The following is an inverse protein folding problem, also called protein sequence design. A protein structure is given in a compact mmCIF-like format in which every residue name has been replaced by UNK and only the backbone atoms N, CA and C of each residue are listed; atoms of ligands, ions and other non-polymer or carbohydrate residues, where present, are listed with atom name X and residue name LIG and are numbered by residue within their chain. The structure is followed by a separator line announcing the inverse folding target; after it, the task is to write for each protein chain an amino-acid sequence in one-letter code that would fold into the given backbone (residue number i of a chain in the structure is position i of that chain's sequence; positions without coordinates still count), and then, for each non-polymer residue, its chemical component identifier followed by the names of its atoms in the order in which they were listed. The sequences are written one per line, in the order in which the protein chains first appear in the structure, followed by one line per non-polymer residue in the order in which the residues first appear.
data_IF_805880477481
#
_entry.id   IF_805880477481
#
_cell.length_a   1.000
_cell.length_b   1.000
_cell.length_c   1.000
_cell.angle_alpha   90.00
_cell.angle_beta   90.00
_cell.angle_gamma   90.00
#
_symmetry.space_group_name_H-M   'P 1'
#
loop_
_entity.id
_entity.type
_entity.pdbx_description
1 polymer ?
#
# COMPACT_ATOMS: atom_id res chain seq x y z
N UNK A 1 -2.88 10.28 -5.69
CA UNK A 1 -2.45 10.05 -4.84
C UNK A 1 -0.68 9.40 -5.63
N UNK A 2 0.18 10.07 -4.77
CA UNK A 2 1.69 9.68 -5.70
C UNK A 2 1.99 8.00 -5.44
N UNK A 3 2.70 7.39 -6.02
CA UNK A 3 3.77 6.22 -5.37
C UNK A 3 4.83 6.51 -5.84
N UNK A 4 5.82 6.37 -5.29
CA UNK A 4 7.01 6.48 -5.46
C UNK A 4 7.88 5.15 -4.79
N UNK A 5 8.47 4.23 -5.44
CA UNK A 5 9.23 3.52 -4.58
C UNK A 5 9.98 3.87 -3.11
N UNK A 6 9.84 3.37 -2.36
CA UNK A 6 10.41 3.75 -0.81
C UNK A 6 12.17 3.42 -1.35
N UNK A 7 12.76 2.85 -1.92
CA UNK A 7 14.24 2.34 -2.36
C UNK A 7 13.91 2.78 -3.36
N UNK A 8 14.88 3.35 -4.23
CA UNK A 8 15.29 2.87 -5.58
C UNK A 8 16.61 2.80 -5.30
N UNK A 9 17.45 2.51 -6.22
CA UNK A 9 19.05 2.40 -6.43
C UNK A 9 19.73 3.44 -7.12
N UNK A 10 20.48 3.45 -7.14
CA UNK A 10 21.69 4.68 -7.61
C UNK A 10 21.49 4.37 -9.08
N UNK A 11 21.21 5.34 -10.37
CA UNK A 11 21.43 5.03 -11.94
C UNK A 11 20.44 4.45 -12.72
N UNK A 12 19.91 3.24 -12.09
CA UNK A 12 19.09 2.67 -11.72
C UNK A 12 17.32 3.13 -12.82
N UNK A 13 17.18 2.14 -13.20
CA UNK A 13 15.36 2.62 -13.69
C UNK A 13 14.64 2.11 -12.47
N UNK A 14 13.82 3.01 -12.58
CA UNK A 14 12.48 2.68 -11.69
C UNK A 14 11.35 3.01 -11.92
N UNK A 15 9.95 2.21 -11.60
CA UNK A 15 8.41 3.18 -12.46
C UNK A 15 7.72 4.06 -10.59
N UNK A 16 7.44 4.76 -10.85
CA UNK A 16 6.28 5.46 -9.96
C UNK A 16 5.29 5.41 -11.11
N UNK A 17 3.64 5.65 -9.87
CA UNK A 17 2.81 5.85 -10.59
C UNK A 17 1.79 6.88 -9.92
N UNK A 18 1.02 7.13 -10.19
CA UNK A 18 -0.05 8.19 -9.72
C UNK A 18 -1.37 7.63 -9.65
N UNK A 19 -1.97 7.37 -8.43
CA UNK A 19 -3.40 7.28 -8.66
C UNK A 19 -4.34 8.28 -7.80
N UNK A 20 -6.03 8.19 -8.68
CA UNK A 20 -6.83 9.35 -8.35
C UNK A 20 -7.36 8.80 -6.83
N UNK A 21 -8.98 9.47 -7.20
CA UNK A 21 -9.09 9.44 -4.99
C UNK A 21 -9.62 7.78 -5.33
N UNK A 22 -9.83 6.96 -6.16
CA UNK A 22 -10.42 5.96 -6.27
C UNK A 22 -9.64 4.55 -6.52
N UNK A 23 -7.92 5.18 -6.37
CA UNK A 23 -7.10 4.23 -6.31
C UNK A 23 -6.70 3.43 -7.95
N UNK A 24 -7.49 4.38 -8.91
CA UNK A 24 -7.47 4.19 -10.17
C UNK A 24 -6.04 4.59 -10.95
N UNK A 25 -5.24 4.16 -11.62
CA UNK A 25 -4.59 4.93 -12.35
C UNK A 25 -4.44 5.95 -13.36
N UNK A 26 -3.48 6.92 -12.97
CA UNK A 26 -4.32 8.57 -13.81
C UNK A 26 -2.99 8.94 -14.50
N UNK A 27 -3.19 8.93 -16.02
CA UNK A 27 -2.37 8.86 -17.19
C UNK A 27 -2.36 10.75 -16.92
N UNK A 28 -1.06 11.29 -17.68
CA UNK A 28 -0.60 12.74 -17.92
C UNK A 28 -0.51 13.68 -17.08
N UNK A 29 -0.04 12.77 -15.67
CA UNK A 29 0.50 13.37 -14.39
C UNK A 29 1.84 13.93 -14.26
N UNK A 30 2.49 14.94 -14.34
CA UNK A 30 3.63 15.71 -14.26
C UNK A 30 4.50 15.63 -12.50
N UNK A 31 5.36 14.83 -12.51
CA UNK A 31 5.72 14.11 -11.44
C UNK A 31 7.14 14.95 -11.07
N UNK A 32 7.24 16.41 -9.79
CA UNK A 32 8.79 16.85 -10.19
C UNK A 32 9.46 16.09 -8.71
N UNK A 33 10.38 15.98 -9.10
CA UNK A 33 11.36 15.79 -8.12
C UNK A 33 12.04 17.30 -7.48
N UNK A 34 13.13 16.75 -6.24
CA UNK A 34 13.68 17.65 -5.85
C UNK A 34 15.01 17.90 -6.21
N UNK A 35 15.34 17.09 -7.41
CA UNK A 35 16.76 17.94 -7.81
C UNK A 35 16.14 18.26 -9.22
N UNK A 36 15.09 18.98 -9.23
CA UNK A 36 14.41 19.91 -10.41
C UNK A 36 13.97 18.48 -11.66
N UNK A 37 14.37 17.72 -11.68
CA UNK A 37 13.66 16.30 -12.94
C UNK A 37 12.32 16.32 -12.85
N UNK A 38 11.45 16.38 -13.54
CA UNK A 38 10.05 16.22 -14.33
C UNK A 38 10.17 15.13 -14.92
N UNK A 39 8.98 14.25 -14.25
CA UNK A 39 8.33 13.00 -15.66
C UNK A 39 7.05 12.76 -15.77
N UNK A 40 6.30 12.72 -16.85
CA UNK A 40 4.92 12.61 -16.77
C UNK A 40 4.56 11.18 -16.90
N UNK A 41 2.89 10.90 -16.48
CA UNK A 41 3.07 9.35 -16.48
C UNK A 41 2.01 9.74 -17.78
N UNK A 42 2.52 8.33 -18.37
CA UNK A 42 1.82 7.46 -19.65
C UNK A 42 0.51 7.25 -19.65
N UNK A 43 0.28 6.49 -20.63
CA UNK A 43 -1.42 5.92 -20.97
C UNK A 43 -1.56 5.12 -19.77
N UNK A 44 -0.69 4.68 -19.25
CA UNK A 44 -0.73 3.53 -18.13
C UNK A 44 -0.86 3.89 -16.56
N UNK A 45 -0.53 5.37 -16.52
CA UNK A 45 -0.55 6.28 -15.39
C UNK A 45 0.64 5.97 -14.35
N UNK A 46 1.54 5.67 -15.51
CA UNK A 46 2.76 5.44 -14.75
C UNK A 46 3.85 6.27 -15.57
N UNK A 47 5.30 6.08 -15.14
CA UNK A 47 6.29 6.92 -15.68
C UNK A 47 7.61 5.89 -14.96
N UNK A 48 8.19 5.75 -16.17
CA UNK A 48 9.65 5.33 -15.78
C UNK A 48 10.83 6.09 -15.43
N UNK A 49 11.25 5.99 -14.86
CA UNK A 49 12.56 7.23 -14.84
C UNK A 49 13.93 6.28 -14.22
N UNK A 50 14.86 6.85 -14.07
CA UNK A 50 15.92 6.73 -13.92
C UNK A 50 16.78 7.71 -12.37
N UNK A 51 17.04 7.05 -11.50
CA UNK A 51 17.35 7.86 -9.93
C UNK A 51 18.72 8.18 -10.40
N UNK A 52 18.62 9.30 -9.38
CA UNK A 52 20.06 9.97 -9.22
C UNK A 52 21.32 9.13 -8.64
N UNK A 53 22.49 9.02 -9.50
CA UNK A 53 23.23 8.73 -9.25
C UNK A 53 23.99 8.87 -7.96
N UNK A 54 23.76 9.68 -7.06
CA UNK A 54 24.25 9.81 -5.70
C UNK A 54 23.01 9.39 -4.63
N UNK A 55 23.58 8.29 -3.98
CA UNK A 55 22.81 8.14 -3.00
C UNK A 55 22.44 9.25 -2.46
N UNK A 56 21.04 8.49 -1.51
CA UNK A 56 20.57 9.42 -0.59
C UNK A 56 18.92 9.75 -0.60
N UNK A 57 18.55 10.81 -0.37
CA UNK A 57 17.14 10.84 -0.03
C UNK A 57 16.25 11.73 -1.22
N UNK A 58 15.54 11.60 -2.01
CA UNK A 58 14.90 12.53 -2.63
C UNK A 58 13.12 12.37 -2.46
N UNK A 59 12.86 13.54 -3.08
CA UNK A 59 11.40 14.04 -2.55
C UNK A 59 10.68 14.11 -4.01
N UNK A 60 9.81 13.60 -3.98
CA UNK A 60 8.58 13.72 -5.33
C UNK A 60 7.45 14.42 -5.00
N UNK A 61 6.42 15.37 -5.54
CA UNK A 61 5.41 15.83 -5.46
C UNK A 61 4.73 15.74 -6.98
N UNK A 62 3.37 15.91 -6.74
CA UNK A 62 2.54 16.13 -8.06
C UNK A 62 2.56 17.72 -7.96
N UNK A 63 2.91 18.31 -9.52
CA UNK A 63 3.03 19.47 -9.87
C UNK A 63 1.65 19.96 -9.74
N UNK A 64 1.74 21.30 -9.35
CA UNK A 64 1.15 22.59 -8.36
C UNK A 64 -0.03 21.95 -7.35
N UNK A 65 0.56 20.19 -6.99
CA UNK A 65 0.14 19.95 -5.74
C UNK A 65 0.69 19.68 -4.13
N UNK A 66 0.30 20.69 -3.18
CA UNK A 66 0.84 20.54 -1.77
C UNK A 66 1.09 18.65 -1.59
N UNK A 67 2.12 18.64 -0.41
CA UNK A 67 2.33 17.06 -0.31
C UNK A 67 3.65 16.91 -1.40
N UNK A 68 4.45 15.57 -0.48
CA UNK A 68 5.28 15.21 -0.82
C UNK A 68 5.72 13.52 -0.76
N UNK A 69 5.86 12.78 -1.52
CA UNK A 69 6.52 11.27 -0.86
C UNK A 69 8.35 11.01 -0.86
N UNK A 70 8.52 10.33 -0.18
CA UNK A 70 10.11 10.61 0.09
C UNK A 70 10.13 9.21 -0.60
N UNK A 71 11.81 9.11 -1.10
CA UNK A 71 12.60 7.66 -1.92
C UNK A 71 13.26 7.95 -1.22
N UNK A 72 14.10 6.67 -1.01
CA UNK A 72 15.96 6.48 -0.34
C UNK A 72 16.40 6.03 -1.62
N UNK A 73 17.44 6.82 -1.55
CA UNK A 73 18.48 6.41 -2.88
C UNK A 73 19.92 5.46 -2.48
N UNK A 74 19.59 4.34 -2.59
CA UNK A 74 20.61 2.78 -2.48
C UNK A 74 21.78 3.41 -3.25
N UNK A 75 22.98 2.94 -2.46
CA UNK A 75 23.91 2.61 -4.09
C UNK A 75 24.10 1.32 -4.09
N UNK A 76 24.47 1.45 -5.18
CA UNK A 76 24.97 -0.19 -6.29
C UNK A 76 25.50 -0.76 -5.14
N UNK A 77 26.71 -0.87 -4.36
CA UNK A 77 27.17 -1.87 -3.59
C UNK A 77 26.45 -2.32 -2.49
N UNK A 78 24.58 -1.60 -2.36
CA UNK A 78 24.12 -1.54 -1.30
C UNK A 78 22.94 -3.05 -1.41
N UNK A 79 23.02 -3.14 -3.09
CA UNK A 79 22.17 -4.04 -3.72
C UNK A 79 22.84 -5.17 -4.27
N UNK A 80 22.79 -6.60 -4.01
CA UNK A 80 23.29 -7.63 -4.38
C UNK A 80 23.01 -7.69 -5.87
N UNK A 81 23.91 -7.82 -6.44
CA UNK A 81 24.15 -8.08 -7.93
C UNK A 81 23.79 -9.71 -7.94
N UNK A 82 22.17 -10.45 -8.41
CA UNK A 82 22.36 -11.81 -8.12
C UNK A 82 20.80 -12.23 -8.51
N UNK A 83 20.49 -13.37 -7.63
CA UNK A 83 19.02 -13.82 -7.68
C UNK A 83 18.07 -13.04 -7.35
N UNK A 84 17.34 -13.39 -7.94
CA UNK A 84 15.51 -12.50 -7.41
C UNK A 84 15.74 -12.74 -5.48
N UNK A 85 15.77 -12.47 -4.59
CA UNK A 85 15.18 -12.13 -3.39
C UNK A 85 14.17 -11.45 -2.42
N UNK A 86 12.96 -11.70 -1.81
CA UNK A 86 12.32 -10.69 -1.20
C UNK A 86 13.21 -11.04 0.02
N UNK A 87 13.71 -10.06 0.80
CA UNK A 87 13.77 -9.53 2.23
C UNK A 87 13.00 -9.65 3.15
N UNK A 88 11.78 -8.18 2.52
CA UNK A 88 10.35 -7.86 3.72
C UNK A 88 9.67 -8.34 2.99
N UNK A 89 8.76 -8.78 3.57
CA UNK A 89 6.91 -8.36 3.08
C UNK A 89 5.89 -8.37 4.30
N UNK A 90 4.39 -8.35 3.87
CA UNK A 90 4.08 -8.40 4.92
C UNK A 90 3.27 -9.68 4.89
N UNK A 91 3.07 -9.87 6.49
CA UNK A 91 2.53 -11.66 6.62
C UNK A 91 0.92 -11.11 6.27
N UNK A 92 0.37 -9.89 6.52
CA UNK A 92 -0.99 -9.99 6.31
C UNK A 92 -1.01 -8.94 5.22
N UNK A 93 -2.17 -8.73 4.34
CA UNK A 93 -2.33 -7.92 3.34
C UNK A 93 -4.04 -7.80 3.36
N UNK A 94 -4.38 -6.43 2.52
CA UNK A 94 -5.49 -6.19 2.29
C UNK A 94 -6.10 -6.45 1.36
N UNK A 95 -6.98 -7.20 0.39
CA UNK A 95 -7.75 -7.45 -1.10
C UNK A 95 -7.92 -5.54 -1.62
N UNK A 96 -8.23 -5.07 -0.72
CA UNK A 96 -8.51 -3.96 -1.11
C UNK A 96 -7.60 -2.67 -1.25
N UNK A 97 -6.31 -2.55 -0.77
CA UNK A 97 -5.13 -2.09 -1.05
C UNK A 97 -4.04 -2.41 -1.36
N UNK A 98 -3.17 -1.87 -2.08
CA UNK A 98 -1.69 -2.39 -2.32
C UNK A 98 -0.82 -2.68 -1.06
N UNK A 99 0.52 -3.70 -1.77
CA UNK A 99 1.21 -4.21 -0.36
C UNK A 99 3.05 -4.17 -0.62
N UNK A 100 3.51 -4.02 -0.36
CA UNK A 100 4.63 -3.20 -0.44
C UNK A 100 5.88 -4.68 -0.24
N UNK A 101 6.70 -5.03 -1.04
CA UNK A 101 7.65 -5.73 -1.15
C UNK A 101 8.99 -5.41 -0.98
N UNK A 102 10.09 -5.53 -0.08
CA UNK A 102 10.98 -5.29 -0.18
C UNK A 102 12.37 -6.42 -0.73
N UNK A 103 13.53 -6.16 -1.13
CA UNK A 103 14.35 -7.28 -1.88
C UNK A 103 15.57 -6.53 -2.97
N UNK A 104 15.72 -7.38 -3.23
CA UNK A 104 16.90 -7.19 -4.51
C UNK A 104 16.52 -8.15 -5.91
N UNK A 105 17.34 -7.54 -6.86
CA UNK A 105 17.16 -8.21 -8.24
C UNK A 105 15.77 -8.20 -8.97
N UNK A 106 14.81 -7.37 -8.24
CA UNK A 106 13.38 -7.17 -9.26
C UNK A 106 13.98 -6.20 -10.55
N UNK A 107 13.08 -5.82 -11.42
CA UNK A 107 13.00 -5.23 -12.49
C UNK A 107 12.56 -3.83 -12.06
N UNK A 108 13.32 -2.64 -12.55
CA UNK A 108 13.00 -0.99 -12.45
C UNK A 108 11.63 -0.66 -13.22
N UNK A 109 11.29 -1.72 -14.41
CA UNK A 109 10.46 -1.60 -15.01
C UNK A 109 9.20 -1.99 -14.52
N UNK A 110 8.28 -1.53 -14.35
CA UNK A 110 7.03 -1.95 -13.65
C UNK A 110 6.40 -3.16 -14.50
N UNK A 111 6.84 -3.09 -15.35
CA UNK A 111 5.54 -4.45 -16.95
C UNK A 111 6.83 -5.62 -16.49
N UNK A 112 8.28 -5.23 -16.63
CA UNK A 112 8.74 -6.55 -16.74
C UNK A 112 8.76 -7.34 -15.55
N UNK A 113 8.15 -7.45 -14.29
CA UNK A 113 7.53 -7.83 -12.82
C UNK A 113 6.88 -8.51 -13.24
N UNK A 114 6.90 -9.91 -13.10
CA UNK A 114 5.72 -10.82 -12.67
C UNK A 114 5.28 -10.85 -11.75
N UNK A 115 4.37 -10.28 -11.14
CA UNK A 115 3.80 -10.98 -9.44
C UNK A 115 2.55 -11.87 -9.75
N UNK A 116 2.40 -13.04 -9.13
CA UNK A 116 1.41 -14.03 -9.21
C UNK A 116 1.21 -13.74 -7.58
N UNK A 117 -0.30 -14.04 -7.37
CA UNK A 117 -0.76 -14.34 -6.30
C UNK A 117 -2.01 -15.70 -5.99
N UNK A 118 -1.98 -16.61 -5.36
CA UNK A 118 -2.21 -17.64 -5.69
C UNK A 118 -2.88 -18.21 -6.95
N UNK A 119 -1.94 -18.35 -8.18
CA UNK A 119 -1.90 -18.44 -9.56
C UNK A 119 -2.40 -17.27 -10.26
N UNK A 120 -3.23 -15.96 -9.69
CA UNK A 120 -4.06 -14.98 -10.64
C UNK A 120 -2.57 -14.09 -10.63
N UNK A 121 -2.47 -13.11 -11.35
CA UNK A 121 -1.72 -11.87 -11.73
C UNK A 121 -2.35 -11.10 -10.98
N UNK A 122 -0.85 -10.09 -10.03
CA UNK A 122 -1.04 -9.06 -8.90
C UNK A 122 -1.02 -7.44 -10.18
N UNK A 123 -1.54 -6.60 -10.24
CA UNK A 123 -0.33 -5.56 -10.93
C UNK A 123 0.31 -4.73 -9.82
N UNK A 124 1.68 -4.73 -10.71
CA UNK A 124 2.56 -4.10 -9.72
C UNK A 124 2.51 -2.41 -10.57
N UNK A 125 2.36 -1.79 -9.36
CA UNK A 125 2.15 -0.09 -9.94
C UNK A 125 3.32 0.64 -9.52
N UNK A 126 4.00 0.25 -8.89
CA UNK A 126 5.62 1.23 -8.51
C UNK A 126 6.56 -0.08 -8.42
N UNK A 127 8.04 0.31 -9.45
CA UNK A 127 9.34 -0.89 -9.19
C UNK A 127 10.28 -0.18 -8.91
N UNK A 128 11.10 -0.90 -8.21
CA UNK A 128 12.40 -0.25 -8.50
C UNK A 128 13.57 -2.04 -8.51
N UNK A 129 14.83 -1.64 -8.57
CA UNK A 129 15.19 -3.60 -8.24
C UNK A 129 15.27 -3.78 -6.82
N UNK A 130 14.99 -2.71 -5.77
CA UNK A 130 14.94 -2.94 -4.68
C UNK A 130 13.94 -3.13 -3.90
N UNK A 131 12.19 -2.55 -4.71
CA UNK A 131 11.13 -2.61 -3.71
C UNK A 131 10.00 -2.66 -5.03
N UNK A 132 8.85 -3.46 -4.62
CA UNK A 132 7.46 -2.89 -5.44
C UNK A 132 6.47 -3.05 -4.77
N UNK A 133 5.19 -2.14 -5.12
CA UNK A 133 3.98 -2.05 -4.89
C UNK A 133 3.25 -2.83 -5.75
N UNK A 134 2.56 -3.55 -5.05
CA UNK A 134 1.45 -4.72 -6.10
C UNK A 134 0.63 -4.34 -5.63
N UNK A 135 -0.99 -4.43 -6.39
CA UNK A 135 -1.94 -4.09 -6.22
C UNK A 135 -2.74 -5.97 -6.15
N UNK A 136 -3.69 -6.38 -5.38
CA UNK A 136 -3.96 -7.73 -5.52
C UNK A 136 -5.10 -7.95 -6.48
N UNK A 137 -5.39 -9.15 -6.98
CA UNK A 137 -6.60 -9.29 -7.96
C UNK A 137 -7.58 -8.94 -7.47
N UNK A 138 -8.79 -8.30 -8.07
CA UNK A 138 -10.05 -7.72 -7.19
C UNK A 138 -10.92 -9.02 -6.81
N UNK A 139 -10.95 -10.48 -7.65
CA UNK A 139 -11.87 -11.13 -7.48
C UNK A 139 -11.26 -12.20 -6.86
N UNK A 140 -9.87 -12.46 -6.03
CA UNK A 140 -9.86 -13.36 -5.46
C UNK A 140 -10.11 -13.56 -3.67
N UNK A 141 -10.41 -14.43 -3.74
CA UNK A 141 -11.07 -14.97 -2.50
C UNK A 141 -10.03 -14.52 -1.38
N UNK A 142 -10.56 -13.81 0.18
CA UNK A 142 -9.62 -13.89 1.46
C UNK A 142 -8.70 -15.01 1.87
N UNK A 143 -7.70 -15.45 2.10
CA UNK A 143 -7.20 -15.94 2.62
C UNK A 143 -5.68 -16.15 2.54
N UNK A 144 -4.70 -17.63 3.08
CA UNK A 144 -3.59 -17.46 2.99
C UNK A 144 -3.36 -17.49 1.12
N UNK A 145 -2.45 -16.98 0.66
CA UNK A 145 -2.14 -17.01 -0.70
C UNK A 145 -0.48 -17.01 -0.96
N UNK A 146 -0.05 -17.37 -1.96
CA UNK A 146 1.00 -18.00 -2.09
C UNK A 146 1.54 -17.08 -3.50
N UNK A 147 2.90 -15.81 -3.10
CA UNK A 147 2.69 -14.78 -3.92
C UNK A 147 4.28 -15.07 -4.58
N UNK A 148 4.52 -15.03 -5.75
CA UNK A 148 5.91 -15.27 -6.65
C UNK A 148 6.10 -14.16 -7.39
N UNK A 149 6.93 -13.63 -7.08
CA UNK A 149 7.53 -12.52 -8.05
C UNK A 149 8.64 -12.93 -9.07
N UNK A 150 9.02 -12.83 -10.19
CA UNK A 150 9.76 -13.20 -11.05
C UNK A 150 10.00 -11.97 -12.21
N UNK A 151 11.32 -11.72 -12.31
CA UNK A 151 12.07 -10.56 -13.36
C UNK A 151 12.56 -10.80 -14.54
N UNK A 152 12.32 -11.07 -15.78
CA UNK A 152 12.89 -11.33 -16.70
C UNK A 152 12.94 -13.56 -16.71
N UNK A 153 14.41 -13.60 -16.60
CA UNK A 153 14.28 -15.11 -17.35
C UNK A 153 15.02 -15.79 -15.53
N UNK A 154 14.75 -14.71 -14.82
CA UNK A 154 15.57 -14.77 -13.08
C UNK A 154 14.36 -16.10 -12.67
N UNK A 155 15.15 -16.94 -11.11
CA UNK A 155 14.07 -17.44 -10.75
C UNK A 155 13.60 -17.05 -9.76
N UNK A 156 12.01 -17.16 -10.00
CA UNK A 156 10.77 -16.20 -8.97
C UNK A 156 11.28 -16.83 -7.15
N UNK A 157 10.93 -15.22 -6.79
CA UNK A 157 11.07 -16.02 -5.10
C UNK A 157 9.72 -16.47 -4.84
N UNK A 158 9.59 -16.64 -4.53
CA UNK A 158 7.80 -17.64 -3.53
C UNK A 158 8.12 -17.20 -2.16
N UNK A 159 6.60 -16.49 -1.79
CA UNK A 159 6.14 -16.11 0.10
C UNK A 159 4.87 -16.20 -0.06
N UNK A 160 4.43 -16.56 1.01
CA UNK A 160 3.11 -16.73 1.70
C UNK A 160 2.63 -15.53 2.23
N UNK A 161 1.36 -14.68 1.92
CA UNK A 161 0.81 -13.80 2.30
C UNK A 161 -0.92 -14.48 2.59
N UNK A 162 -1.58 -13.81 4.20
CA UNK A 162 -2.82 -13.64 4.30
C UNK A 162 -3.33 -12.81 3.36
N UNK A 163 -4.17 -12.85 2.84
CA UNK A 163 -5.06 -11.47 2.11
C UNK A 163 -6.34 -11.62 3.21
N UNK A 164 -6.68 -10.39 3.40
CA UNK A 164 -7.97 -10.08 4.32
C UNK A 164 -8.98 -9.26 3.58
N UNK A 165 -10.22 -9.15 3.34
CA UNK A 165 -11.14 -8.22 3.40
C UNK A 165 -11.73 -7.47 4.88
N UNK A 166 -11.98 -6.32 4.89
CA UNK A 166 -12.65 -5.33 5.56
C UNK A 166 -13.82 -5.35 5.03
N UNK A 167 -14.87 -5.69 5.91
CA UNK A 167 -16.19 -5.36 5.62
C UNK A 167 -16.78 -4.23 7.08
N UNK A 168 -17.07 -3.21 6.67
CA UNK A 168 -17.62 -2.09 7.61
C UNK A 168 -19.52 -2.99 8.05
N UNK A 169 -19.46 -3.14 9.33
CA UNK A 169 -20.79 -3.24 9.43
C UNK A 169 -21.91 -1.87 9.54
N UNK A 170 -21.80 -1.24 8.55
CA UNK A 170 -22.26 0.20 8.57
C UNK A 170 -23.54 0.23 8.36
N UNK A 171 -24.41 0.54 8.77
CA UNK A 171 -25.74 0.61 9.21
C UNK A 171 -25.48 2.49 8.71
N UNK A 172 -25.96 2.91 7.22
CA UNK A 172 -25.71 4.02 6.91
C UNK A 172 -26.53 5.03 7.18
N UNK A 173 -26.96 5.10 8.62
CA UNK A 173 -27.48 6.07 9.40
C UNK A 173 -26.82 7.02 9.69
N UNK A 174 -27.58 8.24 9.67
CA UNK A 174 -26.68 9.77 10.04
C UNK A 174 -26.24 9.46 11.31
N UNK A 175 -25.13 10.29 11.80
CA UNK A 175 -24.77 10.48 13.39
C UNK A 175 -25.47 11.55 13.98
N UNK A 176 -26.24 11.05 14.99
CA UNK A 176 -27.04 12.73 15.60
C UNK A 176 -25.96 13.31 16.52
N UNK A 177 -26.06 14.58 16.90
CA UNK A 177 -24.73 14.89 17.99
C UNK A 177 -25.60 14.79 19.38
N UNK A 178 -24.61 14.13 20.32
CA UNK A 178 -24.69 13.36 21.40
C UNK A 178 -24.92 11.77 20.64
N UNK A 179 -25.07 11.45 19.77
CA UNK A 179 -25.28 9.69 19.57
C UNK A 179 -23.62 8.92 19.78
N UNK A 180 -23.71 8.12 20.47
CA UNK A 180 -22.66 6.60 21.05
C UNK A 180 -23.26 5.76 19.43
N UNK A 181 -22.20 5.66 18.85
CA UNK A 181 -22.38 3.97 18.45
C UNK A 181 -21.07 3.64 17.96
N UNK A 182 -20.79 1.90 17.75
CA UNK A 182 -20.11 1.40 17.68
C UNK A 182 -19.76 0.94 16.46
N UNK A 183 -18.59 1.16 15.59
CA UNK A 183 -18.02 0.77 13.88
C UNK A 183 -17.75 -0.78 14.17
N UNK A 184 -18.03 -1.44 13.66
CA UNK A 184 -17.65 -3.08 13.93
C UNK A 184 -17.43 -2.97 12.07
N UNK A 185 -15.92 -3.84 12.38
CA UNK A 185 -15.17 -3.77 11.23
C UNK A 185 -14.74 -5.73 11.02
N UNK A 186 -15.42 -6.20 10.47
CA UNK A 186 -15.34 -7.85 10.09
C UNK A 186 -14.17 -8.01 8.93
N UNK A 187 -13.15 -8.66 9.84
CA UNK A 187 -12.17 -9.19 9.08
C UNK A 187 -12.46 -10.68 8.42
N UNK A 188 -12.47 -11.06 7.44
CA UNK A 188 -12.62 -11.94 6.81
C UNK A 188 -10.98 -12.59 5.70
N UNK A 189 -11.01 -13.95 5.80
CA UNK A 189 -9.74 -14.30 5.23
C UNK A 189 -9.00 -14.95 6.04
N UNK A 190 -8.84 -14.24 7.81
CA UNK A 190 -7.77 -15.03 9.02
C UNK A 190 -8.65 -15.04 10.69
N UNK A 191 -8.30 -16.17 10.81
CA UNK A 191 -8.77 -16.06 12.37
C UNK A 191 -7.73 -15.89 13.37
N UNK A 192 -6.50 -15.15 13.31
CA UNK A 192 -5.63 -14.59 13.94
C UNK A 192 -5.91 -13.02 14.02
N UNK A 193 -5.75 -12.79 15.48
CA UNK A 193 -6.19 -10.96 15.41
C UNK A 193 -5.36 -10.14 14.87
N UNK A 194 -6.30 -9.05 13.95
CA UNK A 194 -5.52 -8.15 13.67
C UNK A 194 -5.67 -6.66 13.82
N UNK A 195 -4.46 -6.41 13.56
CA UNK A 195 -4.43 -4.81 14.40
C UNK A 195 -4.86 -3.85 13.02
N UNK A 196 -5.76 -3.26 13.56
CA UNK A 196 -7.01 -1.90 12.40
C UNK A 196 -5.97 -0.66 13.23
N UNK A 197 -6.21 0.32 11.94
CA UNK A 197 -6.06 1.98 12.70
C UNK A 197 -7.25 2.14 12.05
N UNK A 198 -8.00 2.95 12.71
CA UNK A 198 -8.89 3.74 12.50
C UNK A 198 -8.66 5.22 12.33
N UNK A 199 -8.38 6.10 11.58
CA UNK A 199 -8.15 7.98 11.31
C UNK A 199 -9.42 8.45 10.70
N UNK A 200 -10.13 9.47 12.04
CA UNK A 200 -11.01 10.15 11.89
C UNK A 200 -10.21 11.61 10.38
N UNK A 201 -10.76 11.83 9.71
CA UNK A 201 -11.09 12.91 8.66
C UNK A 201 -11.44 14.25 8.68
N UNK A 202 -12.45 13.91 10.06
CA UNK A 202 -13.81 15.19 10.11
C UNK A 202 -13.77 15.07 11.70
N UNK A 203 -12.73 15.25 12.45
CA UNK A 203 -13.00 15.34 13.88
C UNK A 203 -13.74 16.55 14.47
N UNK A 204 -14.07 17.66 13.52
CA UNK A 204 -15.10 18.45 14.32
C UNK A 204 -16.54 18.32 13.96
N UNK A 205 -17.03 16.85 13.07
CA UNK A 205 -18.60 16.04 13.11
C UNK A 205 -18.54 15.22 13.86
N UNK A 206 -17.50 14.14 14.04
CA UNK A 206 -17.59 13.28 14.29
C UNK A 206 -16.69 12.93 15.58
N UNK A 207 -16.70 13.00 16.48
CA UNK A 207 -15.47 12.38 17.50
C UNK A 207 -15.26 10.67 17.65
N UNK A 208 -13.68 10.57 17.49
CA UNK A 208 -13.39 8.84 17.43
C UNK A 208 -13.09 8.44 18.78
N UNK A 209 -13.10 8.11 19.66
CA UNK A 209 -12.74 8.13 21.02
C UNK A 209 -11.55 7.12 21.18
N UNK A 210 -10.86 7.84 21.70
CA UNK A 210 -9.64 7.59 21.99
C UNK A 210 -8.74 8.51 20.88
N UNK A 211 -9.26 9.60 20.35
CA UNK A 211 -8.20 10.58 19.62
C UNK A 211 -8.78 10.68 18.17
N UNK A 212 -7.89 11.56 16.90
CA UNK A 212 -8.29 11.37 15.83
C UNK A 212 -7.75 10.09 14.86
N UNK A 213 -6.70 9.38 15.69
CA UNK A 213 -6.29 7.64 14.57
C UNK A 213 -5.95 7.14 16.53
N UNK A 214 -6.98 5.84 16.40
CA UNK A 214 -6.82 4.63 16.59
C UNK A 214 -6.76 3.62 16.23
N UNK A 215 -5.94 2.53 17.52
CA UNK A 215 -5.53 1.65 16.99
C UNK A 215 -6.20 0.43 17.41
N UNK A 216 -7.15 -0.83 17.10
CA UNK A 216 -7.99 -1.92 18.29
C UNK A 216 -6.88 -2.97 17.29
N UNK A 217 -6.57 -4.25 17.92
CA UNK A 217 -6.90 -5.59 17.82
C UNK A 217 -8.40 -6.07 17.80
N UNK A 218 -8.44 -6.78 16.51
CA UNK A 218 -9.77 -7.47 16.13
C UNK A 218 -9.61 -9.19 16.94
N UNK A 219 -10.95 -9.41 17.36
CA UNK A 219 -10.77 -10.61 18.59
C UNK A 219 -10.39 -11.99 17.89
N UNK A 220 -10.47 -12.64 16.84
CA UNK A 220 -9.58 -13.84 16.20
C UNK A 220 -10.65 -14.36 16.13
N UNK A 221 -10.62 -15.75 15.82
CA UNK A 221 -11.45 -16.87 15.95
C UNK A 221 -12.11 -16.64 14.53
N UNK A 222 -13.11 -17.23 14.61
CA UNK A 222 -14.02 -17.38 13.25
C UNK A 222 -14.76 -16.07 13.07
N UNK A 223 -15.67 -15.02 14.09
CA UNK A 223 -16.22 -13.73 14.05
C UNK A 223 -15.12 -13.01 14.29
N UNK A 224 -14.17 -12.83 13.20
CA UNK A 224 -13.26 -11.53 14.04
C UNK A 224 -13.42 -10.25 13.54
N UNK A 225 -13.82 -9.72 14.67
CA UNK A 225 -13.70 -8.25 14.20
C UNK A 225 -13.59 -7.23 15.22
N UNK A 226 -13.18 -5.97 14.55
CA UNK A 226 -12.55 -5.11 15.40
C UNK A 226 -13.62 -4.04 15.64
N UNK A 227 -13.33 -2.79 16.55
CA UNK A 227 -14.87 -1.79 17.00
C UNK A 227 -14.00 -1.13 17.41
N UNK A 228 -14.54 0.35 17.26
CA UNK A 228 -14.21 1.56 16.96
C UNK A 228 -15.42 2.31 17.78
N UNK A 229 -15.45 3.26 18.87
CA UNK A 229 -16.47 3.66 19.02
C UNK A 229 -16.10 5.15 18.86
N UNK A 230 -18.08 6.04 18.11
CA UNK A 230 -17.61 6.96 17.35
C UNK A 230 -19.26 7.69 18.56
N UNK A 231 -19.17 9.28 18.43
CA UNK A 231 -19.77 10.06 18.96
C UNK A 231 -20.04 10.81 18.08
N UNK A 232 -21.04 11.19 17.98
CA UNK A 232 -21.47 12.79 17.14
C UNK A 232 -21.11 14.02 17.91
N UNK A 233 -20.56 14.86 17.26
CA UNK A 233 -20.28 16.48 18.20
C UNK A 233 -21.51 16.90 17.30
N UNK A 234 -21.65 17.05 15.82
CA UNK A 234 -22.59 18.21 15.17
C UNK A 234 -23.10 17.60 13.99
N UNK A 235 -24.14 17.98 13.20
CA UNK A 235 -24.54 17.48 12.02
C UNK A 235 -23.65 17.80 11.01
N UNK A 236 -23.35 17.07 10.22
CA UNK A 236 -22.56 16.99 8.87
C UNK A 236 -21.94 15.47 8.64
N UNK A 237 -20.94 16.02 7.46
CA UNK A 237 -20.89 14.31 6.75
C UNK A 237 -19.55 14.11 7.17
N UNK A 238 -19.25 12.91 7.48
CA UNK A 238 -17.61 12.55 8.32
C UNK A 238 -17.22 11.31 7.23
N UNK A 239 -16.12 11.15 7.36
CA UNK A 239 -15.44 10.31 7.24
C UNK A 239 -14.33 9.09 7.99
N UNK A 240 -14.39 8.17 8.49
CA UNK A 240 -13.51 7.43 9.02
C UNK A 240 -12.70 6.55 7.49
N UNK A 241 -11.52 6.85 7.72
CA UNK A 241 -10.19 5.94 7.05
C UNK A 241 -10.03 4.42 8.30
N UNK A 242 -10.47 3.47 7.58
CA UNK A 242 -9.84 2.37 8.56
C UNK A 242 -8.93 1.57 7.45
N UNK A 243 -8.08 1.42 8.25
CA UNK A 243 -6.78 0.52 7.58
C UNK A 243 -5.49 -0.68 8.39
N UNK A 244 -5.28 -1.55 7.80
CA UNK A 244 -4.35 -2.60 8.37
C UNK A 244 -3.02 -2.11 8.72
N UNK A 245 -2.85 -2.67 10.26
CA UNK A 245 -1.41 -1.95 10.29
C UNK A 245 -0.46 -3.26 10.06
N UNK A 246 0.19 -3.78 9.34
CA UNK A 246 1.06 -4.53 9.52
C UNK A 246 2.37 -4.16 8.56
N UNK A 247 3.32 -4.25 9.78
CA UNK A 247 4.95 -4.68 9.40
C UNK A 247 5.33 -5.25 8.71
N UNK A 248 6.14 -4.57 7.33
CA UNK A 248 6.97 -5.60 6.69
C UNK A 248 8.02 -6.77 7.68
N UNK A 249 8.04 -7.90 7.41
CA UNK A 249 8.49 -8.97 8.27
C UNK A 249 9.58 -10.05 6.78
N UNK A 250 10.71 -10.11 7.39
CA UNK A 250 11.26 -11.26 6.73
C UNK A 250 10.07 -12.59 6.38
N UNK A 251 9.42 -13.04 4.89
CA UNK A 251 8.73 -13.81 4.79
C UNK A 251 9.04 -15.31 4.96
N UNK A 252 8.74 -15.82 5.29
CA UNK A 252 8.60 -17.55 5.22
C UNK A 252 8.34 -18.52 4.01
N UNK A 253 8.78 -19.28 3.87
CA UNK A 253 8.66 -20.14 2.54
C UNK A 253 7.28 -20.26 2.25
#
# INVERSE_FOLDING_TARGET
MLLLPRKIVAGERSTLAVLDVHGRLTPGVTVVFSNGDKVTTDTTGRALFVAPLNPGVIFASLEGRAGRVTSVILSLAEVPSGAQEVILAPRVATLSDRFEIAGHGFCGDADANKVSIGGVPGLVLASSPAYLAVLPPTDMDPGPARVEVSCGARKAAAFTVVFVSLELDASGAALAPGEHRELTVRVRGSTAKINLEARNLAPDVADLQGGTTVRAASSGGADNVARFALLGKQHGSFLISIRLVAPLVTPRP
#
